data_IF_409279393768
#
_entry.id   IF_409279393768
#
_cell.length_a   1.000
_cell.length_b   1.000
_cell.length_c   1.000
_cell.angle_alpha   90.00
_cell.angle_beta   90.00
_cell.angle_gamma   90.00
#
_symmetry.space_group_name_H-M   'P 1'
#
loop_
_entity.id
_entity.type
_entity.pdbx_description
1 polymer ?
#
# COMPACT_ATOMS: atom_id res chain seq x y z
N UNK A 1 -8.08 -8.49 11.39
CA UNK A 1 -7.51 -8.00 10.95
C UNK A 1 -7.34 -8.59 9.24
N UNK A 2 -8.29 -7.68 8.45
CA UNK A 2 -8.15 -8.41 7.31
C UNK A 2 -7.98 -6.86 6.40
N UNK A 3 -8.40 -6.12 6.53
CA UNK A 3 -8.15 -4.39 6.05
C UNK A 3 -6.65 -4.38 5.79
N UNK A 4 -5.72 -4.34 6.81
CA UNK A 4 -4.33 -3.72 6.51
C UNK A 4 -3.98 -5.40 5.69
N UNK A 5 -4.50 -6.40 5.39
CA UNK A 5 -3.96 -7.01 4.47
C UNK A 5 -4.42 -6.94 2.75
N UNK A 6 -5.62 -6.89 2.97
CA UNK A 6 -6.42 -6.32 1.45
C UNK A 6 -5.59 -5.09 0.61
N UNK A 7 -4.98 -4.15 1.97
CA UNK A 7 -4.76 -2.73 1.32
C UNK A 7 -2.82 -2.94 0.66
N UNK A 8 -2.44 -4.15 1.52
CA UNK A 8 -1.25 -4.45 1.31
C UNK A 8 -0.95 -5.17 0.00
N UNK A 9 -1.85 -6.05 -0.52
CA UNK A 9 -2.16 -7.18 -1.93
C UNK A 9 -2.37 -6.30 -2.80
N UNK A 10 -3.27 -5.44 -2.52
CA UNK A 10 -3.46 -4.08 -3.59
C UNK A 10 -2.36 -2.90 -4.00
N UNK A 11 -1.97 -2.43 -2.65
CA UNK A 11 -0.43 -1.66 -3.25
C UNK A 11 0.87 -2.58 -4.02
N UNK A 12 0.50 -4.12 -3.69
CA UNK A 12 1.74 -4.94 -4.65
C UNK A 12 1.28 -5.30 -5.77
N UNK A 13 -0.36 -5.49 -6.09
CA UNK A 13 -0.86 -5.72 -7.41
C UNK A 13 -0.56 -4.62 -8.42
N UNK A 14 -1.09 -3.20 -7.60
CA UNK A 14 -0.83 -2.16 -8.71
C UNK A 14 1.08 -1.90 -8.61
N UNK A 15 1.69 -2.41 -7.79
CA UNK A 15 3.14 -1.99 -7.84
C UNK A 15 3.57 -2.88 -9.23
N UNK A 16 3.01 -3.86 -9.48
CA UNK A 16 3.40 -5.10 -10.19
C UNK A 16 2.77 -5.03 -12.07
N UNK A 17 1.43 -4.58 -12.17
CA UNK A 17 0.51 -4.38 -12.90
C UNK A 17 0.24 -2.79 -13.37
N UNK A 18 0.11 -1.71 -12.59
CA UNK A 18 0.00 -0.62 -13.25
C UNK A 18 1.05 0.72 -11.82
N UNK A 19 2.12 0.56 -12.23
CA UNK A 19 3.27 1.58 -11.58
C UNK A 19 2.93 2.97 -11.60
N UNK A 20 1.82 3.40 -12.73
CA UNK A 20 1.29 4.84 -12.91
C UNK A 20 -0.29 5.04 -11.69
N UNK A 21 -1.03 3.68 -11.72
CA UNK A 21 -2.05 4.22 -10.68
C UNK A 21 -1.28 4.05 -9.52
N UNK A 22 -0.51 3.57 -9.40
CA UNK A 22 0.13 3.17 -7.65
C UNK A 22 0.61 4.58 -7.33
N UNK A 23 1.78 5.33 -7.89
CA UNK A 23 2.03 6.16 -7.82
C UNK A 23 1.11 7.31 -7.74
N UNK A 24 0.01 7.31 -8.26
CA UNK A 24 -1.01 8.14 -8.20
C UNK A 24 -2.12 8.21 -7.11
N UNK A 25 -2.44 7.29 -6.75
CA UNK A 25 -3.19 6.54 -5.72
C UNK A 25 -2.85 6.69 -4.22
N UNK A 26 -1.08 5.99 -3.99
CA UNK A 26 -0.30 6.22 -3.04
C UNK A 26 0.61 7.03 -2.74
N UNK A 27 0.89 8.43 -3.57
CA UNK A 27 2.07 9.07 -3.68
C UNK A 27 1.92 9.17 -2.28
N UNK A 28 0.92 9.57 -1.56
CA UNK A 28 1.43 10.18 0.08
C UNK A 28 1.96 9.14 0.88
N UNK A 29 2.22 7.88 0.65
CA UNK A 29 2.57 6.77 1.14
C UNK A 29 3.74 6.49 0.71
N UNK A 30 4.34 6.98 -0.87
CA UNK A 30 5.51 6.95 -1.06
C UNK A 30 6.30 7.84 -0.92
N UNK A 31 5.73 8.97 -0.36
CA UNK A 31 6.32 10.30 0.30
C UNK A 31 6.42 10.23 1.70
N UNK A 32 6.14 9.33 2.83
CA UNK A 32 6.20 8.92 3.61
C UNK A 32 7.11 7.78 3.95
N UNK A 33 7.51 7.31 2.91
CA UNK A 33 8.36 5.81 2.55
C UNK A 33 7.23 4.53 3.29
N UNK A 34 6.14 4.65 3.48
CA UNK A 34 5.19 3.50 4.00
C UNK A 34 5.27 2.59 2.94
N UNK A 35 5.66 1.30 3.31
CA UNK A 35 5.39 0.35 2.45
C UNK A 35 4.34 -1.00 2.62
N UNK A 36 3.55 -1.31 1.55
CA UNK A 36 2.39 -2.36 1.72
C UNK A 36 3.17 -3.53 3.62
N UNK A 37 4.03 -4.18 3.70
CA UNK A 37 4.66 -4.35 5.00
C UNK A 37 4.43 -3.59 5.62
N UNK A 38 4.15 -2.28 5.94
CA UNK A 38 3.49 -1.15 7.20
C UNK A 38 2.27 -1.41 7.17
N UNK A 39 1.44 -1.79 6.03
CA UNK A 39 -0.06 -1.44 6.14
C UNK A 39 -0.86 -2.64 7.09
N UNK A 40 0.10 -3.83 7.46
CA UNK A 40 -0.25 -4.40 8.58
C UNK A 40 -0.63 -3.51 10.47
N UNK A 41 0.56 -3.05 10.52
CA UNK A 41 1.18 -2.56 11.61
C UNK A 41 0.27 -0.97 11.89
N UNK A 42 -0.36 -0.34 10.41
CA UNK A 42 -0.84 1.14 10.72
C UNK A 42 -2.10 0.78 10.85
N UNK A 43 -3.02 -0.19 10.22
CA UNK A 43 -4.43 -0.81 10.86
C UNK A 43 -4.32 -1.69 11.85
N UNK A 44 -3.64 -2.04 12.83
CA UNK A 44 -3.25 -3.27 14.05
C UNK A 44 -3.69 -2.31 15.24
N UNK A 45 -3.51 -0.56 15.28
CA UNK A 45 -4.03 0.13 16.22
C UNK A 45 -5.31 0.25 16.37
#
# INVERSE_FOLDING_TARGET
>A
HIFGQHVAEYMRMLMDEDEEAYKKQFSQYIKLGITPDDMEDLYKK
#
